data_IF_430466075663
#
_entry.id   IF_430466075663
#
_cell.length_a   1.000
_cell.length_b   1.000
_cell.length_c   1.000
_cell.angle_alpha   90.00
_cell.angle_beta   90.00
_cell.angle_gamma   90.00
#
_symmetry.space_group_name_H-M   'P 1'
#
loop_
_entity.id
_entity.type
_entity.pdbx_description
1 polymer ?
#
# COMPACT_ATOMS: atom_id res chain seq x y z
N UNK A 1 11.31 -18.43 -8.56
CA UNK A 1 11.82 -19.86 -7.17
C UNK A 1 10.77 -20.87 -7.74
N UNK A 2 11.83 -22.00 -7.33
CA UNK A 2 11.12 -23.17 -7.11
C UNK A 2 10.23 -23.16 -5.86
N UNK A 3 8.31 -24.01 -6.54
CA UNK A 3 6.94 -23.71 -5.34
C UNK A 3 6.65 -22.34 -5.53
N UNK A 4 7.23 -21.34 -6.59
CA UNK A 4 6.53 -20.32 -6.93
C UNK A 4 6.24 -20.08 -7.89
N UNK A 5 4.70 -19.71 -8.28
CA UNK A 5 4.32 -19.35 -9.75
C UNK A 5 3.86 -18.01 -9.82
N UNK A 6 4.16 -17.41 -10.67
CA UNK A 6 3.99 -15.67 -10.59
C UNK A 6 2.56 -15.95 -11.86
N UNK A 7 1.90 -14.24 -11.60
CA UNK A 7 0.22 -14.16 -12.55
C UNK A 7 0.23 -13.01 -12.63
N UNK A 8 0.09 -12.54 -13.90
CA UNK A 8 -0.19 -11.05 -13.95
C UNK A 8 -1.10 -10.70 -12.79
N UNK A 9 -0.69 -9.21 -12.01
CA UNK A 9 -2.02 -8.76 -10.97
C UNK A 9 -3.17 -8.52 -11.81
N UNK A 10 -4.21 -8.65 -11.37
CA UNK A 10 -5.83 -8.31 -11.61
C UNK A 10 -6.02 -9.23 -13.08
N UNK A 11 -5.51 -10.52 -13.32
CA UNK A 11 -5.29 -11.43 -14.47
C UNK A 11 -6.00 -12.99 -13.60
N UNK A 12 -7.75 -12.94 -13.43
CA UNK A 12 -8.29 -14.02 -12.80
C UNK A 12 -7.83 -15.55 -13.61
N UNK A 13 -7.79 -15.45 -15.24
CA UNK A 13 -7.69 -16.91 -16.64
C UNK A 13 -6.13 -17.08 -16.07
N UNK A 14 -5.29 -16.48 -15.89
CA UNK A 14 -3.90 -16.74 -15.12
C UNK A 14 -3.80 -17.42 -13.70
N UNK A 15 -4.38 -16.80 -12.70
CA UNK A 15 -4.57 -17.27 -11.89
C UNK A 15 -5.07 -18.34 -11.56
N UNK A 16 -6.51 -18.43 -12.19
CA UNK A 16 -7.09 -20.60 -11.68
C UNK A 16 -6.34 -21.02 -13.10
N UNK A 17 -5.55 -20.74 -14.11
CA UNK A 17 -4.34 -21.77 -14.91
C UNK A 17 -3.12 -22.16 -14.11
N UNK A 18 -2.61 -21.25 -12.93
CA UNK A 18 -1.57 -21.62 -12.00
C UNK A 18 -2.41 -22.23 -10.92
N UNK A 19 -3.45 -22.47 -10.49
CA UNK A 19 -3.95 -23.51 -9.69
C UNK A 19 -4.16 -24.70 -9.83
N UNK A 20 -3.71 -25.34 -8.86
CA UNK A 20 -3.83 -26.74 -8.54
C UNK A 20 -4.14 -27.28 -7.11
N UNK A 21 -4.33 -28.86 -7.15
CA UNK A 21 -4.51 -29.65 -5.93
C UNK A 21 -3.08 -29.28 -5.11
N UNK A 22 -1.95 -28.81 -5.38
CA UNK A 22 -0.59 -28.87 -4.44
C UNK A 22 -0.44 -27.04 -4.39
N UNK A 23 -1.42 -26.32 -4.48
CA UNK A 23 -1.23 -24.84 -4.26
C UNK A 23 -1.22 -24.93 -2.90
N UNK A 24 -0.52 -24.63 -2.25
CA UNK A 24 -0.73 -23.77 -0.74
C UNK A 24 -1.36 -22.64 -0.29
N UNK A 25 -1.31 -21.46 -1.19
CA UNK A 25 -1.69 -20.29 -0.87
C UNK A 25 -1.74 -19.76 -2.00
N UNK A 26 -2.46 -18.55 -1.86
CA UNK A 26 -2.06 -17.03 -2.79
C UNK A 26 -1.77 -15.97 -2.22
N UNK A 27 -0.50 -15.27 -2.51
CA UNK A 27 -0.09 -14.36 -1.91
C UNK A 27 -0.35 -12.61 -3.09
N UNK A 28 -0.78 -12.10 -2.22
CA UNK A 28 -1.44 -10.57 -3.00
C UNK A 28 -0.86 -9.57 -1.98
N UNK A 29 -0.97 -8.35 -2.43
CA UNK A 29 -0.42 -6.76 -2.13
C UNK A 29 -2.14 -6.34 -2.41
N UNK A 30 -3.11 -6.14 -1.68
CA UNK A 30 -4.59 -5.70 -1.90
C UNK A 30 -4.21 -4.32 -2.68
N UNK A 31 -2.96 -3.51 -2.44
CA UNK A 31 -2.36 -2.54 -3.07
C UNK A 31 -0.96 -2.49 -3.52
N UNK A 32 -0.54 -3.02 -4.79
CA UNK A 32 0.79 -2.80 -5.14
C UNK A 32 1.50 -1.62 -4.96
N UNK A 33 2.62 -1.43 -3.98
CA UNK A 33 3.26 -0.67 -3.59
C UNK A 33 4.76 -0.31 -4.53
N UNK A 34 5.09 -0.78 -4.47
CA UNK A 34 6.50 -0.67 -5.55
C UNK A 34 5.56 -1.02 -6.94
N UNK A 35 5.28 -1.68 -7.11
CA UNK A 35 4.23 -1.82 -8.84
C UNK A 35 4.06 -0.76 -9.42
N UNK A 36 3.87 0.41 -8.71
CA UNK A 36 3.80 1.68 -9.29
C UNK A 36 2.17 2.14 -8.43
N UNK A 37 1.50 1.75 -7.27
CA UNK A 37 0.85 2.18 -6.97
C UNK A 37 -0.98 1.60 -7.51
N UNK A 38 -0.71 -0.14 -7.82
CA UNK A 38 -2.03 -0.64 -8.36
C UNK A 38 -2.78 -0.96 -7.42
N UNK A 39 -4.15 -0.35 -7.30
CA UNK A 39 -5.14 -0.30 -5.99
C UNK A 39 -5.57 -2.14 -7.01
N UNK A 40 -5.97 -3.30 -6.65
CA UNK A 40 -6.92 -3.99 -7.25
C UNK A 40 -8.02 -3.61 -6.88
N UNK A 41 -8.73 -4.25 -7.96
CA UNK A 41 -10.14 -3.75 -7.95
C UNK A 41 -11.08 -4.78 -6.73
N UNK A 42 -12.11 -3.95 -6.19
CA UNK A 42 -13.06 -5.32 -5.43
C UNK A 42 -13.42 -6.32 -5.58
N UNK A 43 -13.55 -6.90 -7.25
CA UNK A 43 -14.19 -7.58 -7.53
C UNK A 43 -12.78 -8.75 -7.94
N UNK A 44 -11.73 -8.05 -8.18
CA UNK A 44 -10.42 -8.83 -8.07
C UNK A 44 -10.43 -9.95 -6.94
N UNK A 45 -10.03 -8.99 -5.32
CA UNK A 45 -9.54 -9.38 -4.53
C UNK A 45 -10.72 -10.55 -3.53
N UNK A 46 -12.08 -10.13 -4.15
CA UNK A 46 -13.38 -11.25 -4.03
C UNK A 46 -13.31 -12.50 -4.76
N UNK A 47 -12.85 -12.19 -6.11
CA UNK A 47 -12.56 -13.72 -6.70
C UNK A 47 -11.22 -14.46 -6.36
N UNK A 48 -10.34 -13.78 -5.80
CA UNK A 48 -9.26 -14.25 -5.24
C UNK A 48 -9.71 -15.24 -4.04
N UNK A 49 -10.40 -14.65 -3.23
CA UNK A 49 -11.05 -15.13 -2.31
C UNK A 49 -11.84 -16.30 -2.36
N UNK A 50 -12.76 -16.43 -3.45
CA UNK A 50 -13.62 -17.32 -3.65
C UNK A 50 -12.74 -18.59 -4.69
N UNK A 51 -11.96 -18.30 -5.13
CA UNK A 51 -10.76 -19.39 -5.67
C UNK A 51 -9.98 -19.89 -4.56
N UNK A 52 -9.47 -19.07 -3.47
CA UNK A 52 -8.75 -19.60 -2.37
C UNK A 52 -9.98 -20.89 -1.83
N UNK A 53 -11.05 -20.50 -1.82
CA UNK A 53 -11.96 -21.47 -1.18
C UNK A 53 -12.25 -22.83 -1.91
N UNK A 54 -12.74 -22.16 -2.83
CA UNK A 54 -12.51 -23.58 -4.28
C UNK A 54 -11.17 -24.38 -4.07
N UNK A 55 -10.08 -24.11 -4.15
CA UNK A 55 -8.87 -24.92 -4.16
C UNK A 55 -8.71 -25.74 -2.69
N UNK A 56 -9.31 -24.62 -1.34
CA UNK A 56 -8.81 -24.99 -0.28
C UNK A 56 -7.73 -24.90 0.04
N UNK A 57 -6.72 -23.63 -0.11
CA UNK A 57 -6.02 -22.72 0.16
C UNK A 57 -5.90 -21.64 0.81
N UNK A 58 -4.46 -21.13 1.45
CA UNK A 58 -4.84 -20.10 2.01
C UNK A 58 -4.93 -18.69 1.13
N UNK A 59 -5.55 -17.97 1.67
CA UNK A 59 -5.25 -16.42 0.96
C UNK A 59 -4.30 -15.31 1.89
N UNK A 60 -3.91 -14.65 1.46
CA UNK A 60 -2.19 -13.85 2.04
C UNK A 60 -2.41 -12.52 1.81
N UNK A 61 -3.06 -11.77 2.49
CA UNK A 61 -2.67 -10.67 2.14
C UNK A 61 -0.90 -9.77 2.39
N UNK A 62 -0.31 -9.12 1.61
CA UNK A 62 1.00 -8.56 2.23
C UNK A 62 0.20 -6.61 2.32
N UNK A 63 0.25 -7.01 3.61
CA UNK A 63 -0.37 -5.48 4.00
C UNK A 63 0.77 -4.07 4.68
N UNK A 64 1.73 -5.09 4.45
CA UNK A 64 3.37 -4.49 4.46
C UNK A 64 3.40 -2.59 4.63
N UNK A 65 2.67 -2.60 3.38
CA UNK A 65 2.73 -1.05 3.14
C UNK A 65 1.32 -0.39 2.70
N UNK A 66 0.49 -0.86 2.63
CA UNK A 66 -0.49 -0.95 1.96
C UNK A 66 -1.97 -0.72 3.57
N UNK A 67 -1.34 -1.63 4.76
CA UNK A 67 -2.60 -1.20 5.64
C UNK A 67 -1.99 -0.24 6.87
N UNK A 68 -2.59 -0.28 8.51
CA UNK A 68 -1.97 0.59 9.10
C UNK A 68 -2.61 1.72 8.91
N UNK A 69 -3.76 2.00 8.25
CA UNK A 69 -4.20 3.25 7.94
C UNK A 69 -3.75 4.03 6.64
N UNK A 70 -2.74 3.51 5.93
CA UNK A 70 -2.15 3.78 4.89
C UNK A 70 -3.21 4.12 3.51
N UNK A 71 -4.41 3.31 3.59
CA UNK A 71 -5.46 3.82 2.56
C UNK A 71 -6.44 4.16 2.89
N UNK A 72 -6.61 4.54 4.17
CA UNK A 72 -7.44 5.49 4.70
C UNK A 72 -8.53 4.46 5.47
N UNK A 73 -8.45 3.00 5.41
CA UNK A 73 -9.05 2.15 7.07
C UNK A 73 -7.31 1.90 7.08
N UNK A 74 -8.12 0.78 8.54
CA UNK A 74 -6.62 0.37 9.26
C UNK A 74 -6.17 -0.26 8.43
N UNK A 75 -7.03 -1.57 7.51
CA UNK A 75 -6.45 -2.50 7.14
C UNK A 75 -6.79 -2.15 5.31
N UNK A 76 -6.03 -2.46 4.13
CA UNK A 76 -6.50 -2.15 3.05
C UNK A 76 -7.61 -3.29 2.47
N UNK A 77 -7.58 -4.41 3.21
CA UNK A 77 -8.76 -5.75 2.99
C UNK A 77 -10.33 -5.23 2.91
N UNK A 78 -10.53 -4.31 3.90
CA UNK A 78 -11.96 -3.45 4.62
C UNK A 78 -12.19 -2.93 3.10
N UNK A 79 -11.57 -2.27 2.29
CA UNK A 79 -11.84 -1.60 1.15
C UNK A 79 -12.83 -2.64 0.00
N UNK A 80 -12.52 -4.15 0.39
CA UNK A 80 -12.85 -5.04 -0.67
C UNK A 80 -14.42 -5.98 0.14
N UNK A 81 -14.12 -5.42 1.51
CA UNK A 81 -14.26 -6.33 2.63
C UNK A 81 -14.59 -8.08 2.36
N UNK A 82 -12.84 -8.23 2.48
CA UNK A 82 -12.57 -9.32 1.81
C UNK A 82 -11.14 -9.95 2.96
N UNK A 83 -11.64 -10.99 4.15
CA UNK A 83 -11.01 -11.20 5.01
C UNK A 83 -9.80 -11.91 4.04
N UNK A 84 -8.59 -11.77 4.84
CA UNK A 84 -7.45 -12.94 4.19
C UNK A 84 -7.28 -13.79 5.43
N UNK A 85 -6.88 -15.53 5.15
CA UNK A 85 -6.23 -16.11 6.11
C UNK A 85 -5.14 -15.63 6.96
N UNK A 86 -4.23 -15.15 6.56
CA UNK A 86 -3.00 -14.78 6.86
C UNK A 86 -2.90 -13.22 6.09
N UNK A 87 -2.06 -12.18 7.15
CA UNK A 87 -1.90 -10.80 6.73
C UNK A 87 -0.04 -10.49 7.68
N UNK A 88 0.40 -9.92 6.55
CA UNK A 88 1.91 -9.59 7.36
C UNK A 88 1.35 -7.89 6.98
N UNK A 89 1.88 -7.25 7.97
CA UNK A 89 2.12 -6.17 8.91
C UNK A 89 3.51 -5.77 9.05
N UNK A 90 4.06 -4.81 8.38
CA UNK A 90 4.93 -3.91 9.42
C UNK A 90 5.12 -2.10 9.06
N UNK A 91 6.06 -1.65 9.01
CA UNK A 91 6.02 -0.41 8.43
C UNK A 91 5.22 0.77 9.23
N UNK A 92 4.14 1.26 8.70
CA UNK A 92 3.45 2.14 9.72
C UNK A 92 2.77 1.36 11.08
N UNK A 93 2.89 -0.07 11.40
CA UNK A 93 2.65 -0.37 12.65
C UNK A 93 3.66 0.14 13.83
N UNK A 94 4.96 0.31 13.45
CA UNK A 94 5.88 0.76 14.48
C UNK A 94 5.87 2.35 14.41
N UNK A 95 5.67 3.35 13.44
CA UNK A 95 5.35 4.61 13.32
C UNK A 95 7.13 5.51 13.44
N UNK A 96 8.14 4.33 12.58
CA UNK A 96 9.39 4.46 12.32
C UNK A 96 10.10 3.45 13.48
N UNK A 97 9.94 2.97 14.07
CA UNK A 97 10.73 1.97 14.86
C UNK A 97 10.40 0.57 14.30
N UNK A 98 11.39 -0.40 14.30
CA UNK A 98 11.62 -1.75 13.41
C UNK A 98 10.46 -3.03 14.21
N UNK A 99 9.02 -2.92 13.61
CA UNK A 99 8.36 -3.36 14.04
C UNK A 99 7.66 -4.03 12.80
N UNK A 100 7.30 -6.12 13.08
CA UNK A 100 6.33 -6.36 11.77
C UNK A 100 5.62 -7.17 12.72
N UNK A 101 4.41 -7.82 11.99
CA UNK A 101 3.55 -8.86 12.75
C UNK A 101 2.52 -9.54 11.49
N UNK A 102 2.44 -11.49 11.54
CA UNK A 102 1.82 -11.70 11.29
C UNK A 102 0.72 -12.06 11.83
N UNK A 103 -0.60 -11.62 11.24
CA UNK A 103 -1.74 -12.13 11.47
C UNK A 103 -2.20 -13.55 11.01
N UNK A 104 -3.03 -14.38 11.40
CA UNK A 104 -3.10 -15.09 10.79
C UNK A 104 -4.99 -15.93 11.48
N UNK A 105 -5.98 -16.56 10.76
CA UNK A 105 -6.72 -17.61 11.52
C UNK A 105 -6.19 -18.68 12.48
N UNK A 106 -7.22 -19.24 13.35
CA UNK A 106 -6.85 -20.21 13.94
C UNK A 106 -6.65 -21.23 13.07
N UNK A 107 -7.27 -21.97 11.97
CA UNK A 107 -7.16 -22.57 10.83
C UNK A 107 -5.81 -22.35 10.48
N UNK A 108 -5.11 -21.21 9.77
CA UNK A 108 -4.38 -21.00 9.01
C UNK A 108 -3.29 -21.08 10.29
N UNK A 109 -3.06 -20.69 11.34
CA UNK A 109 -1.86 -20.90 12.24
C UNK A 109 -2.10 -22.28 12.66
N UNK A 110 -2.78 -23.27 12.44
CA UNK A 110 -2.62 -24.51 12.91
C UNK A 110 -1.68 -25.08 13.46
N UNK A 111 -0.55 -25.12 12.47
CA UNK A 111 0.74 -25.44 12.12
C UNK A 111 1.86 -24.83 13.03
N UNK A 112 1.16 -23.95 13.62
CA UNK A 112 2.61 -23.20 14.38
C UNK A 112 2.66 -23.61 15.73
N UNK A 113 3.16 -24.44 16.20
CA UNK A 113 4.06 -25.05 17.76
C UNK A 113 4.65 -24.56 18.02
N UNK A 114 5.24 -25.12 19.27
CA UNK A 114 6.46 -24.60 19.88
C UNK A 114 7.26 -24.52 18.75
N UNK A 115 8.44 -24.26 18.35
CA UNK A 115 9.85 -24.54 17.88
C UNK A 115 9.92 -24.17 16.43
N UNK A 116 8.16 -24.56 15.99
CA UNK A 116 7.83 -24.40 14.27
C UNK A 116 8.66 -22.87 13.73
N UNK A 117 8.58 -22.46 14.57
CA UNK A 117 9.31 -20.28 14.11
C UNK A 117 9.75 -19.57 15.44
N UNK A 118 10.31 -18.65 15.59
CA UNK A 118 10.97 -17.56 16.44
C UNK A 118 11.89 -16.93 15.97
N UNK A 119 11.99 -16.05 16.70
CA UNK A 119 12.96 -14.15 16.26
C UNK A 119 13.32 -14.00 17.59
N UNK A 120 14.49 -13.58 18.13
CA UNK A 120 14.94 -13.34 19.37
C UNK A 120 14.62 -12.05 19.53
N UNK A 121 14.45 -10.98 18.51
CA UNK A 121 14.08 -9.74 18.75
C UNK A 121 12.15 -9.26 18.09
N UNK A 122 11.79 -10.57 17.36
CA UNK A 122 10.38 -10.94 17.50
C UNK A 122 9.44 -10.83 18.84
N UNK A 123 9.02 -9.51 19.01
CA UNK A 123 7.44 -9.31 20.53
C UNK A 123 8.65 -8.45 21.56
N UNK A 124 9.70 -8.07 21.34
CA UNK A 124 10.29 -7.13 22.25
C UNK A 124 9.81 -6.02 22.81
N UNK A 125 9.41 -5.97 24.46
CA UNK A 125 9.11 -4.47 24.83
C UNK A 125 8.58 -3.44 23.83
N UNK A 126 9.75 -3.17 23.87
CA UNK A 126 10.18 -1.54 22.90
C UNK A 126 9.26 -1.50 22.02
N UNK A 127 9.40 -2.70 21.34
CA UNK A 127 8.38 -2.85 19.94
C UNK A 127 7.47 -2.57 20.39
N UNK A 128 6.52 -3.53 20.93
CA UNK A 128 5.49 -3.26 21.50
C UNK A 128 4.61 -2.70 21.77
N UNK A 129 5.38 -1.33 22.99
CA UNK A 129 5.33 0.10 23.17
C UNK A 129 5.16 1.05 22.29
N UNK A 130 6.04 1.01 21.15
CA UNK A 130 6.34 1.48 20.31
C UNK A 130 5.02 1.30 19.18
N UNK A 131 4.60 0.34 18.82
CA UNK A 131 3.23 -0.43 18.02
C UNK A 131 2.38 0.39 19.20
N UNK A 132 1.60 -0.20 20.42
CA UNK A 132 0.43 0.51 20.74
C UNK A 132 0.93 2.08 21.05
N UNK A 133 1.37 2.68 20.83
CA UNK A 133 1.11 4.66 20.91
C UNK A 133 0.82 4.55 19.67
N UNK A 134 1.38 4.16 18.82
CA UNK A 134 0.73 3.96 17.18
C UNK A 134 -0.83 3.62 16.80
N UNK A 135 -0.71 2.64 17.63
CA UNK A 135 -2.09 2.19 17.14
C UNK A 135 -3.35 3.40 18.24
N UNK A 136 -2.72 3.22 19.16
CA UNK A 136 -3.86 4.31 20.66
C UNK A 136 -3.97 5.55 19.55
N UNK A 137 -2.80 6.22 18.91
CA UNK A 137 -3.55 7.15 17.90
C UNK A 137 -4.07 6.95 17.09
N UNK A 138 -4.15 6.00 16.44
CA UNK A 138 -4.43 5.84 15.05
C UNK A 138 -6.12 5.24 15.14
N UNK A 139 -6.39 4.50 16.33
CA UNK A 139 -7.83 4.35 16.56
C UNK A 139 -8.44 5.17 17.57
N UNK A 140 -7.96 6.32 17.70
CA UNK A 140 -8.65 7.60 17.90
C UNK A 140 -9.94 7.57 16.76
N UNK A 141 -11.07 8.42 17.80
CA UNK A 141 -12.42 8.58 16.98
C UNK A 141 -11.87 9.72 15.73
N UNK A 142 -12.68 9.40 14.88
CA UNK A 142 -12.17 10.28 13.42
C UNK A 142 -10.83 10.41 12.76
N UNK A 143 -9.67 9.79 13.21
CA UNK A 143 -8.40 9.72 12.60
C UNK A 143 -8.24 8.79 11.34
N UNK A 144 -8.99 8.01 11.16
CA UNK A 144 -9.15 7.27 10.35
C UNK A 144 -9.97 8.10 8.79
N UNK A 145 -10.87 8.49 9.26
CA UNK A 145 -11.63 9.45 8.35
C UNK A 145 -11.05 10.59 8.11
N UNK A 146 -10.28 11.54 8.99
CA UNK A 146 -9.66 12.60 8.45
C UNK A 146 -8.47 11.77 7.67
N UNK A 147 -7.89 10.87 7.84
CA UNK A 147 -6.66 10.45 6.64
C UNK A 147 -7.55 10.28 5.39
N UNK A 148 -8.84 9.87 5.31
CA UNK A 148 -9.30 9.65 4.15
C UNK A 148 -9.95 10.87 3.37
N UNK A 149 -10.37 12.01 4.26
CA UNK A 149 -10.89 13.41 3.27
C UNK A 149 -9.46 13.50 3.22
N UNK A 150 -8.23 13.72 3.58
CA UNK A 150 -7.07 14.13 3.33
C UNK A 150 -6.56 13.55 2.27
N UNK A 151 -6.34 12.12 2.20
CA UNK A 151 -6.36 11.59 0.73
C UNK A 151 -6.59 12.08 -0.29
N UNK A 152 -8.15 12.28 -0.52
CA UNK A 152 -9.33 12.47 -1.56
C UNK A 152 -8.79 14.24 -1.78
N UNK A 153 -8.67 14.61 -1.20
CA UNK A 153 -8.58 15.98 -0.94
C UNK A 153 -7.18 16.65 -2.06
N UNK A 154 -5.96 15.36 -1.45
CA UNK A 154 -4.63 15.30 -2.22
C UNK A 154 -4.82 14.39 -3.87
N UNK A 155 -5.36 13.63 -3.75
CA UNK A 155 -5.29 13.17 -5.14
C UNK A 155 -6.25 13.98 -5.74
N UNK A 156 -7.44 14.73 -5.46
CA UNK A 156 -8.10 15.97 -6.66
C UNK A 156 -7.22 17.00 -6.90
N UNK A 157 -6.41 17.50 -6.05
CA UNK A 157 -5.29 18.77 -6.05
C UNK A 157 -4.49 17.59 -7.35
N UNK A 158 -3.64 16.81 -7.06
CA UNK A 158 -3.18 15.74 -8.16
C UNK A 158 -3.65 15.89 -9.45
N UNK A 159 -4.88 15.33 -9.65
CA UNK A 159 -5.43 14.91 -10.73
C UNK A 159 -5.64 16.37 -11.44
N UNK A 160 -5.81 17.93 -10.59
CA UNK A 160 -6.11 18.86 -11.66
C UNK A 160 -4.48 19.15 -11.84
N UNK A 161 -3.31 19.12 -11.13
CA UNK A 161 -1.85 19.14 -11.83
C UNK A 161 -2.09 18.35 -12.96
N UNK A 162 -2.04 17.07 -12.69
CA UNK A 162 -2.26 16.39 -14.44
C UNK A 162 -3.14 17.44 -15.62
N UNK A 163 -3.74 17.97 -15.52
CA UNK A 163 -4.70 18.63 -16.17
C UNK A 163 -3.91 19.25 -16.84
N UNK A 164 -3.57 20.32 -16.01
CA UNK A 164 -2.77 21.27 -16.25
C UNK A 164 -1.11 21.02 -16.49
N UNK A 165 -0.35 19.90 -16.45
CA UNK A 165 0.69 20.05 -17.08
C UNK A 165 0.98 18.30 -18.12
N UNK A 166 0.05 18.22 -18.71
CA UNK A 166 -0.01 16.96 -19.27
C UNK A 166 1.03 16.55 -20.13
N UNK A 167 1.74 17.62 -20.28
CA UNK A 167 3.37 17.13 -21.00
C UNK A 167 4.32 16.71 -20.05
N UNK A 168 4.26 16.95 -18.54
CA UNK A 168 5.30 16.00 -17.50
C UNK A 168 4.47 14.81 -17.11
N UNK A 169 3.01 15.21 -16.66
CA UNK A 169 2.52 14.39 -15.57
C UNK A 169 1.02 13.71 -16.57
N UNK A 170 1.13 12.08 -16.70
CA UNK A 170 0.27 11.55 -17.31
C UNK A 170 -1.06 11.13 -16.33
N UNK A 171 -0.95 10.82 -15.32
CA UNK A 171 -2.10 10.33 -14.64
C UNK A 171 -1.90 9.92 -13.01
N UNK A 172 -2.97 10.35 -12.53
CA UNK A 172 -3.01 10.01 -10.68
C UNK A 172 -3.59 8.56 -10.13
N UNK A 173 -3.04 8.07 -9.67
CA UNK A 173 -3.29 6.10 -8.79
C UNK A 173 -3.24 6.33 -7.37
N UNK A 174 -3.89 5.42 -6.80
CA UNK A 174 -3.83 4.72 -5.91
C UNK A 174 -5.31 5.90 -4.47
N UNK A 175 -4.98 5.51 -3.61
CA UNK A 175 -6.36 5.40 -2.64
C UNK A 175 -5.88 5.74 -1.28
N UNK A 176 -6.50 6.31 -0.48
CA UNK A 176 -5.53 7.37 0.75
C UNK A 176 -4.66 7.96 0.65
N UNK A 177 -4.36 7.47 1.57
CA UNK A 177 -2.59 9.24 1.45
C UNK A 177 -1.68 7.75 0.75
N UNK A 178 -2.04 6.83 0.10
CA UNK A 178 -1.07 6.01 -1.07
C UNK A 178 -1.25 6.44 -2.51
N UNK A 179 -0.89 7.18 -3.01
CA UNK A 179 -1.19 7.68 -4.33
C UNK A 179 0.46 7.80 -5.23
N UNK A 180 0.19 7.81 -6.36
CA UNK A 180 1.17 7.69 -7.25
C UNK A 180 0.41 8.82 -8.48
N UNK A 181 2.03 9.47 -8.61
CA UNK A 181 1.68 10.43 -10.31
C UNK A 181 2.54 9.72 -11.34
N UNK A 182 2.15 9.16 -12.35
CA UNK A 182 2.52 8.67 -13.59
C UNK A 182 3.44 9.60 -13.90
N UNK A 183 4.64 9.79 -14.56
CA UNK A 183 5.68 10.73 -15.06
C UNK A 183 5.25 10.49 -16.61
N UNK A 184 5.70 11.49 -17.68
CA UNK A 184 5.35 11.54 -18.97
C UNK A 184 6.43 11.18 -19.40
N UNK A 185 7.75 12.05 -18.93
CA UNK A 185 9.41 11.70 -18.96
C UNK A 185 9.95 10.81 -17.89
N UNK A 186 11.11 10.58 -17.61
CA UNK A 186 11.96 9.22 -17.06
C UNK A 186 10.88 9.86 -15.32
N UNK A 187 10.60 8.79 -14.49
CA UNK A 187 10.22 8.83 -12.94
C UNK A 187 11.28 9.60 -11.97
N UNK A 188 12.66 8.70 -12.62
CA UNK A 188 13.78 9.74 -11.89
C UNK A 188 13.82 10.92 -12.00
N UNK A 189 13.97 11.23 -13.35
CA UNK A 189 14.00 12.91 -13.43
C UNK A 189 13.38 13.64 -12.88
N UNK A 190 12.30 13.62 -13.04
CA UNK A 190 10.55 13.98 -11.85
C UNK A 190 11.12 14.02 -10.61
N UNK A 191 11.51 12.51 -9.99
CA UNK A 191 11.92 12.69 -8.18
C UNK A 191 13.24 13.66 -8.43
N UNK A 192 14.03 13.45 -8.76
CA UNK A 192 14.98 14.76 -8.75
C UNK A 192 14.60 16.15 -8.81
N UNK A 193 13.97 16.38 -9.79
CA UNK A 193 13.42 17.97 -10.12
C UNK A 193 12.12 17.91 -8.72
N UNK A 194 11.46 17.40 -8.28
CA UNK A 194 10.47 17.53 -6.83
C UNK A 194 11.97 17.52 -5.70
N UNK A 195 12.89 16.77 -6.06
CA UNK A 195 13.78 17.04 -4.43
C UNK A 195 14.83 18.28 -4.71
N UNK A 196 14.87 18.96 -5.78
CA UNK A 196 15.35 20.23 -5.68
C UNK A 196 14.59 21.01 -5.38
N UNK A 197 12.91 21.39 -5.78
CA UNK A 197 12.41 21.57 -5.23
C UNK A 197 12.07 21.81 -3.70
N UNK A 198 12.29 20.81 -2.83
CA UNK A 198 12.64 20.54 -1.30
C UNK A 198 10.97 19.50 -1.09
N UNK A 199 10.70 18.84 -2.21
CA UNK A 199 9.30 18.17 -1.91
C UNK A 199 10.32 16.06 -2.42
N UNK A 200 10.32 15.94 -1.57
CA UNK A 200 11.07 13.88 -1.05
C UNK A 200 9.73 13.82 -1.47
N UNK A 201 9.76 12.81 -2.38
CA UNK A 201 9.31 11.70 -3.28
C UNK A 201 10.00 10.06 -3.37
N UNK A 202 9.69 9.01 -3.75
CA UNK A 202 10.02 8.09 -4.36
C UNK A 202 9.67 7.23 -5.51
N UNK A 203 10.24 6.92 -6.47
CA UNK A 203 9.74 6.26 -7.52
C UNK A 203 9.35 4.73 -7.21
N UNK A 204 8.51 4.30 -8.08
CA UNK A 204 7.96 2.77 -8.38
C UNK A 204 7.87 2.53 -9.72
N UNK A 205 7.57 1.16 -9.83
CA UNK A 205 7.18 0.72 -11.49
C UNK A 205 6.65 1.32 -12.22
N UNK A 206 6.28 1.45 -13.28
CA UNK A 206 5.87 1.65 -14.24
C UNK A 206 5.41 3.47 -14.85
N UNK A 207 6.83 3.53 -14.20
CA UNK A 207 7.20 5.35 -14.29
C UNK A 207 6.30 5.76 -13.75
N UNK A 208 6.18 5.59 -12.07
CA UNK A 208 5.57 6.33 -11.22
C UNK A 208 6.17 7.23 -10.15
N UNK A 209 5.95 8.07 -10.03
CA UNK A 209 6.70 8.89 -8.46
C UNK A 209 5.48 8.61 -7.45
N UNK A 210 5.68 8.31 -6.34
CA UNK A 210 4.72 7.91 -4.96
C UNK A 210 4.69 9.44 -4.34
N UNK A 211 3.45 9.43 -3.71
CA UNK A 211 3.21 11.04 -2.58
C UNK A 211 2.70 10.16 -1.42
N UNK A 212 3.46 10.08 -1.01
CA UNK A 212 3.52 8.67 0.54
C UNK A 212 3.49 9.87 2.09
N UNK A 213 2.83 10.76 2.09
CA UNK A 213 3.09 11.66 3.07
C UNK A 213 2.67 10.94 4.46
N UNK A 214 2.87 11.37 6.01
CA UNK A 214 2.97 10.59 6.95
C UNK A 214 1.15 11.20 7.19
N UNK A 215 0.68 10.40 8.27
CA UNK A 215 -0.98 10.15 8.45
C UNK A 215 -1.47 11.52 8.78
N UNK A 216 -0.43 11.87 9.50
CA UNK A 216 -0.81 13.19 10.40
C UNK A 216 -0.52 14.35 9.67
N UNK A 217 -0.02 14.64 8.71
CA UNK A 217 0.08 15.45 7.49
C UNK A 217 -1.26 16.72 7.39
N UNK A 218 -0.59 17.50 7.88
CA UNK A 218 -1.92 19.17 7.76
C UNK A 218 -2.27 19.45 6.41
N UNK A 219 -3.23 20.35 6.16
CA UNK A 219 -4.45 20.24 5.10
C UNK A 219 -3.01 21.26 4.39
N UNK A 220 -2.36 22.36 5.29
CA UNK A 220 -1.11 23.38 4.98
C UNK A 220 -0.47 22.97 3.92
N UNK A 221 0.47 21.21 4.61
CA UNK A 221 1.03 20.86 4.34
C UNK A 221 1.09 19.93 2.80
N UNK A 222 -0.01 19.52 2.62
CA UNK A 222 -0.55 19.02 1.31
C UNK A 222 -0.65 20.13 0.34
N UNK A 223 -1.36 21.51 0.74
CA UNK A 223 -1.13 22.50 -0.15
C UNK A 223 0.22 23.06 -0.60
N UNK A 224 1.07 22.98 0.26
CA UNK A 224 2.66 23.41 0.03
C UNK A 224 2.97 22.32 -0.82
N UNK A 225 2.70 20.72 -0.82
CA UNK A 225 3.52 20.09 -1.42
C UNK A 225 2.95 20.20 -3.22
N UNK A 226 1.43 20.54 -2.92
CA UNK A 226 1.15 21.21 -4.40
C UNK A 226 1.35 21.82 -5.43
N UNK A 227 1.61 22.95 -4.76
CA UNK A 227 2.45 24.30 -4.69
C UNK A 227 4.01 23.75 -5.59
N UNK A 228 4.77 22.76 -5.61
CA UNK A 228 6.27 22.85 -5.06
C UNK A 228 5.51 21.43 -6.77
N UNK A 229 5.26 20.87 -6.52
CA UNK A 229 4.82 20.21 -7.40
C UNK A 229 4.33 21.02 -8.52
N UNK A 230 3.29 21.81 -8.59
CA UNK A 230 2.94 22.83 -9.90
C UNK A 230 4.49 23.68 -10.41
N UNK A 231 5.30 24.06 -9.40
CA UNK A 231 6.28 24.69 -9.46
C UNK A 231 7.50 24.24 -10.59
N UNK A 232 7.46 22.51 -9.87
CA UNK A 232 8.45 21.95 -10.68
C UNK A 232 8.07 21.37 -12.31
N UNK A 233 6.78 21.09 -12.52
CA UNK A 233 6.12 21.12 -13.43
C UNK A 233 6.28 22.05 -14.72
N UNK A 234 6.32 23.41 -13.61
CA UNK A 234 6.07 24.35 -14.79
C UNK A 234 7.86 24.69 -15.30
N UNK A 235 8.79 24.66 -14.45
CA UNK A 235 10.36 24.86 -14.36
C UNK A 235 11.04 23.36 -15.65
N UNK A 236 10.15 22.07 -15.51
CA UNK A 236 10.45 20.69 -16.29
C UNK A 236 9.81 21.27 -17.46
N UNK A 237 9.16 22.31 -17.92
CA UNK A 237 8.35 22.38 -18.93
C UNK A 237 8.84 23.54 -19.64
N UNK A 238 10.03 23.98 -19.56
CA UNK A 238 10.24 25.30 -19.72
C UNK A 238 11.53 24.72 -20.51
#
# INVERSE_FOLDING_TARGET
>A
PDGFHHVAFGNLNEMRAAMSDKTAAILVEPIQGEGGINPASTAYLQSLRDIADEFNTLLIFDEVQCGMGRSGKLFAYEIANVAPDIMGLAKGIGGGFPVGAVLATEKAASGMVPGTHGSTYGGNPLAMAAANAVLDVMLEKDFLASVLKKGTKLKNDLVSLVEKHSTVLESVRGVGLMLGIKSVGPNLELMAAFRENKLLTVVAGENVVRVLPPLNVSEEEISEAVQKIDQTCSQVSS
#
